data_IF_488543062244
#
_entry.id   IF_488543062244
#
_cell.length_a   1.000
_cell.length_b   1.000
_cell.length_c   1.000
_cell.angle_alpha   90.00
_cell.angle_beta   90.00
_cell.angle_gamma   90.00
#
_symmetry.space_group_name_H-M   'P 1'
#
loop_
_entity.id
_entity.type
_entity.pdbx_description
1 polymer ?
#
# COMPACT_ATOMS: atom_id res chain seq x y z
N UNK A 1 14.29 -6.42 -10.28
CA UNK A 1 13.03 -6.51 -10.09
C UNK A 1 13.13 -5.10 -9.49
N UNK A 2 11.58 -4.31 -9.36
CA UNK A 2 11.31 -2.93 -9.04
C UNK A 2 11.71 -3.10 -7.32
N UNK A 3 11.20 -4.42 -6.97
CA UNK A 3 10.79 -4.96 -5.29
C UNK A 3 12.69 -4.60 -5.17
N UNK A 4 13.81 -5.55 -6.08
CA UNK A 4 15.03 -5.51 -5.32
C UNK A 4 15.73 -4.17 -5.84
N UNK A 5 15.54 -3.62 -6.27
CA UNK A 5 16.18 -2.33 -6.40
C UNK A 5 15.66 -1.34 -5.21
N UNK A 6 14.40 -1.37 -4.95
CA UNK A 6 13.68 -0.73 -4.10
C UNK A 6 13.94 -1.30 -2.39
N UNK A 7 14.42 -2.57 -2.74
CA UNK A 7 15.30 -3.88 -0.96
C UNK A 7 16.55 -3.18 -0.83
N UNK A 8 17.16 -3.25 -2.08
CA UNK A 8 18.45 -2.34 -2.22
C UNK A 8 18.47 -1.04 -1.59
N UNK A 9 17.86 0.02 -2.05
CA UNK A 9 17.87 1.35 -1.85
C UNK A 9 17.58 2.10 -0.50
N UNK A 10 16.80 0.86 0.49
CA UNK A 10 16.13 0.76 2.10
C UNK A 10 17.41 0.29 3.16
N UNK A 11 18.14 -0.90 2.31
CA UNK A 11 18.93 -1.87 3.26
C UNK A 11 20.28 -1.59 3.51
N UNK A 12 20.45 -0.35 3.38
CA UNK A 12 22.26 0.27 4.03
C UNK A 12 21.73 1.46 4.92
N UNK A 13 20.86 2.02 5.62
CA UNK A 13 20.57 3.04 6.66
C UNK A 13 20.46 4.35 5.30
N UNK A 14 20.38 4.09 4.10
CA UNK A 14 20.22 5.00 2.96
C UNK A 14 19.18 5.86 3.47
N UNK A 15 19.55 6.80 3.63
CA UNK A 15 17.99 8.26 3.28
C UNK A 15 17.67 8.51 2.00
N UNK A 16 18.57 8.12 1.04
CA UNK A 16 18.31 8.48 -0.25
C UNK A 16 16.75 8.36 -0.46
N UNK A 17 15.89 7.12 -0.09
CA UNK A 17 14.46 7.05 -0.44
C UNK A 17 13.82 8.03 0.05
N UNK A 18 13.79 8.82 1.40
CA UNK A 18 12.79 9.49 2.35
C UNK A 18 12.57 10.70 1.14
N UNK A 19 13.13 11.23 0.49
CA UNK A 19 12.78 12.24 -0.01
C UNK A 19 11.65 12.08 -1.32
N UNK A 20 11.82 10.87 -1.97
CA UNK A 20 11.30 10.34 -2.95
C UNK A 20 10.14 9.47 -2.70
N UNK A 21 9.98 9.64 -0.68
CA UNK A 21 8.80 8.59 -0.66
C UNK A 21 7.44 8.60 -1.22
N UNK A 22 7.04 9.74 -1.20
CA UNK A 22 5.25 9.95 -1.63
C UNK A 22 5.23 9.61 -2.86
N UNK A 23 6.28 9.98 -3.80
CA UNK A 23 6.31 9.95 -5.56
C UNK A 23 6.44 8.67 -5.74
N UNK A 24 6.99 7.73 -5.25
CA UNK A 24 7.26 6.14 -5.06
C UNK A 24 5.54 5.77 -5.10
N UNK A 25 5.30 6.04 -3.86
CA UNK A 25 4.25 5.20 -2.89
C UNK A 25 2.84 5.90 -4.07
N UNK A 26 3.12 7.15 -4.51
CA UNK A 26 1.60 7.51 -5.56
C UNK A 26 1.77 6.75 -6.57
N UNK A 27 3.09 6.39 -7.09
CA UNK A 27 3.33 5.54 -8.30
C UNK A 27 2.54 4.51 -8.46
N UNK A 28 3.45 3.49 -7.51
CA UNK A 28 2.81 2.00 -7.44
C UNK A 28 1.40 2.26 -6.70
N UNK A 29 0.68 3.16 -6.24
CA UNK A 29 -0.58 2.62 -5.55
C UNK A 29 -1.26 3.25 -6.67
N UNK A 30 -1.07 4.75 -7.75
CA UNK A 30 -1.79 3.65 -8.88
C UNK A 30 -1.96 3.42 -9.73
N UNK A 31 -0.50 2.69 -10.21
CA UNK A 31 -0.50 1.19 -10.78
C UNK A 31 -1.22 0.02 -10.23
N UNK A 32 -1.18 -0.36 -9.35
CA UNK A 32 -2.30 -1.28 -8.86
C UNK A 32 -3.58 -0.74 -8.60
N UNK A 33 -4.45 0.29 -8.81
CA UNK A 33 -5.68 0.89 -8.52
C UNK A 33 -5.98 0.59 -9.95
N UNK A 34 -5.34 0.87 -10.95
CA UNK A 34 -5.42 0.68 -12.41
C UNK A 34 -5.39 -0.75 -13.21
N UNK A 35 -4.59 -1.50 -12.12
CA UNK A 35 -4.55 -3.08 -13.45
C UNK A 35 -5.80 -3.58 -12.35
N UNK A 36 -6.45 -3.35 -11.92
CA UNK A 36 -7.91 -3.57 -11.05
C UNK A 36 -8.81 -3.99 -12.22
N UNK A 37 -8.51 -3.61 -13.78
CA UNK A 37 -9.49 -3.58 -14.27
C UNK A 37 -9.19 -4.46 -15.43
N UNK A 38 -7.74 -5.31 -15.73
CA UNK A 38 -7.92 -5.65 -16.55
C UNK A 38 -7.02 -7.47 -15.84
N UNK A 39 -7.45 -8.29 -17.01
CA UNK A 39 -7.02 -9.36 -16.58
C UNK A 39 -6.23 -10.33 -17.28
N UNK A 40 -5.55 -9.68 -17.94
CA UNK A 40 -3.92 -10.17 -18.54
C UNK A 40 -2.68 -10.53 -17.59
N UNK A 41 -2.43 -11.34 -17.64
CA UNK A 41 -1.29 -12.49 -16.76
C UNK A 41 -0.34 -11.24 -16.62
N UNK A 42 0.67 -10.41 -17.86
CA UNK A 42 1.68 -9.30 -17.53
C UNK A 42 1.23 -7.95 -16.64
N UNK A 43 -0.69 -7.58 -16.75
CA UNK A 43 -0.52 -6.64 -15.27
C UNK A 43 -0.36 -7.30 -13.92
N UNK A 44 -1.41 -8.88 -14.27
CA UNK A 44 -1.52 -9.29 -12.84
C UNK A 44 0.44 -9.39 -12.09
N UNK A 45 1.00 -9.68 -12.94
CA UNK A 45 2.81 -9.72 -12.74
C UNK A 45 3.05 -8.44 -11.84
N UNK A 46 2.75 -7.24 -12.98
CA UNK A 46 2.99 -5.94 -12.66
C UNK A 46 2.39 -5.29 -10.98
N UNK A 47 1.09 -6.00 -10.90
CA UNK A 47 0.79 -5.69 -9.64
C UNK A 47 0.94 -6.31 -8.43
N UNK A 48 1.50 -7.65 -8.79
CA UNK A 48 2.03 -8.68 -7.84
C UNK A 48 3.43 -8.16 -7.20
N UNK A 49 4.04 -7.57 -8.22
CA UNK A 49 5.15 -6.83 -8.22
C UNK A 49 5.33 -5.86 -6.93
N UNK A 50 4.59 -4.73 -7.91
CA UNK A 50 3.99 -3.51 -6.95
C UNK A 50 3.56 -3.87 -5.81
N UNK A 51 2.81 -4.76 -5.53
CA UNK A 51 2.73 -5.02 -3.87
C UNK A 51 3.83 -6.06 -3.18
N UNK A 52 4.63 -6.63 -3.52
CA UNK A 52 5.78 -6.82 -3.17
C UNK A 52 6.78 -5.50 -2.69
N UNK A 53 6.52 -4.65 -3.24
CA UNK A 53 7.58 -3.37 -3.08
C UNK A 53 7.08 -2.51 -1.91
N UNK A 54 5.47 -2.75 -1.65
CA UNK A 54 5.12 -2.35 -0.41
C UNK A 54 5.30 -2.99 0.89
N UNK A 55 5.35 -4.26 0.81
CA UNK A 55 6.25 -4.82 1.52
C UNK A 55 7.61 -4.05 1.96
N UNK A 56 8.63 -4.26 1.04
CA UNK A 56 9.74 -3.70 1.45
C UNK A 56 9.46 -2.31 2.28
N UNK A 57 8.62 -1.38 1.62
CA UNK A 57 8.66 -0.01 2.26
C UNK A 57 8.44 -0.46 3.83
N UNK A 58 7.11 -1.20 4.08
CA UNK A 58 6.46 -1.52 5.09
C UNK A 58 7.78 -2.00 6.08
N UNK A 59 8.62 -2.75 5.83
CA UNK A 59 9.40 -3.60 6.50
C UNK A 59 10.46 -1.99 6.94
N UNK A 60 10.61 -1.19 6.30
CA UNK A 60 11.86 0.36 7.05
C UNK A 60 10.67 1.21 7.29
N UNK A 61 9.50 1.65 6.49
CA UNK A 61 9.00 2.80 6.75
C UNK A 61 7.60 2.91 6.97
N UNK A 62 6.78 1.87 8.14
CA UNK A 62 5.71 1.73 8.25
C UNK A 62 4.82 2.70 8.36
N UNK A 63 5.40 3.97 9.30
CA UNK A 63 4.54 5.24 9.48
C UNK A 63 4.04 5.68 8.60
N UNK A 64 5.46 5.74 7.50
CA UNK A 64 5.24 7.32 6.32
C UNK A 64 4.05 6.33 5.26
N UNK A 65 4.44 5.06 5.38
CA UNK A 65 3.12 4.57 4.46
C UNK A 65 1.83 4.26 5.04
N UNK A 66 1.57 4.12 6.43
CA UNK A 66 0.01 4.44 6.55
C UNK A 66 -0.40 5.75 6.74
N UNK A 67 0.81 6.88 7.38
CA UNK A 67 0.36 8.17 6.96
C UNK A 67 -0.07 8.52 5.21
N UNK A 68 0.19 7.74 4.19
CA UNK A 68 -0.05 7.60 2.89
C UNK A 68 -1.19 6.94 2.39
N UNK A 69 -1.87 6.03 3.29
CA UNK A 69 -2.42 4.73 2.75
C UNK A 69 -4.12 5.02 3.80
N UNK A 70 -3.87 5.32 4.69
CA UNK A 70 -4.78 5.39 5.44
C UNK A 70 -6.25 6.66 4.96
N UNK A 71 -6.05 7.95 4.63
CA UNK A 71 -6.58 8.72 4.58
C UNK A 71 -7.10 8.60 2.73
N UNK A 72 -6.54 7.52 2.16
CA UNK A 72 -7.15 6.72 0.80
C UNK A 72 -8.10 6.00 1.30
N UNK A 73 -8.42 5.63 2.13
CA UNK A 73 -9.54 4.46 2.45
C UNK A 73 -11.22 5.73 2.23
N UNK A 74 -10.65 6.90 2.35
CA UNK A 74 -11.91 7.58 2.42
C UNK A 74 -11.86 8.36 1.52
N UNK A 75 -11.35 7.96 0.48
CA UNK A 75 -11.52 8.37 -0.69
C UNK A 75 -12.99 7.78 -1.65
N UNK A 76 -13.54 8.74 -2.38
CA UNK A 76 -15.03 8.86 -3.15
C UNK A 76 -14.73 7.79 -3.97
N UNK A 77 -13.76 7.73 -4.72
CA UNK A 77 -13.25 6.98 -6.09
C UNK A 77 -12.97 5.11 -5.45
N UNK A 78 -14.09 4.24 -5.51
CA UNK A 78 -13.98 2.92 -4.97
C UNK A 78 -12.90 2.04 -5.30
N UNK A 79 -12.14 2.50 -6.56
CA UNK A 79 -10.87 1.98 -7.22
C UNK A 79 -10.32 2.42 -6.28
N UNK A 80 -9.69 3.54 -5.74
CA UNK A 80 -9.04 3.98 -4.72
C UNK A 80 -8.92 3.61 -3.48
N UNK A 81 -10.11 3.28 -3.03
CA UNK A 81 -10.62 2.31 -1.51
C UNK A 81 -10.07 0.86 -1.51
N UNK A 82 -10.61 0.06 -2.49
CA UNK A 82 -10.16 -1.22 -3.40
C UNK A 82 -9.07 -0.92 -3.19
N UNK A 83 -8.02 -0.52 -3.81
CA UNK A 83 -7.05 -0.88 -4.24
C UNK A 83 -5.87 -0.91 -2.94
N UNK A 84 -6.16 0.45 -1.90
CA UNK A 84 -5.86 0.86 -0.53
C UNK A 84 -6.06 -0.68 0.02
N UNK A 85 -6.82 -1.26 0.25
CA UNK A 85 -7.01 -2.36 1.08
C UNK A 85 -6.63 -3.82 0.94
N UNK A 86 -6.44 -3.57 -0.73
CA UNK A 86 -5.64 -4.80 -1.05
C UNK A 86 -4.16 -4.57 -0.53
N UNK A 87 -3.55 -3.31 -0.58
CA UNK A 87 -2.34 -2.96 -0.12
C UNK A 87 -2.24 -2.95 1.70
N UNK A 88 -2.87 -2.80 1.95
CA UNK A 88 -3.02 -2.72 3.86
C UNK A 88 -2.97 -4.30 3.78
N UNK A 89 -4.07 -5.07 3.38
CA UNK A 89 -3.91 -6.51 3.63
C UNK A 89 -2.35 -7.22 3.20
N UNK A 90 -1.82 -6.65 1.97
CA UNK A 90 -0.76 -7.18 1.95
C UNK A 90 0.26 -7.28 3.01
N UNK A 91 0.52 -5.82 3.10
CA UNK A 91 1.64 -5.71 4.30
C UNK A 91 1.30 -6.18 5.77
N UNK A 92 0.14 -5.77 5.99
CA UNK A 92 -0.18 -6.63 7.27
C UNK A 92 -0.28 -8.22 7.18
N UNK A 93 -0.43 -8.78 6.48
CA UNK A 93 0.13 -9.94 6.19
C UNK A 93 1.83 -10.64 6.04
N UNK A 94 2.15 -9.43 5.19
CA UNK A 94 3.45 -9.99 5.00
C UNK A 94 4.70 -9.36 6.00
N UNK A 95 4.41 -8.18 6.60
CA UNK A 95 5.29 -7.83 7.55
C UNK A 95 4.42 -7.56 8.94
N UNK A 96 4.04 -8.92 9.63
CA UNK A 96 2.91 -9.05 10.58
C UNK A 96 3.54 -8.08 11.92
N UNK A 97 4.73 -9.04 11.99
CA UNK A 97 5.61 -8.37 13.50
C UNK A 97 5.55 -7.07 13.55
N UNK A 98 5.85 -6.14 12.54
CA UNK A 98 6.05 -4.55 12.55
C UNK A 98 4.50 -4.28 12.59
N UNK A 99 3.54 -5.17 11.83
CA UNK A 99 2.35 -4.33 11.66
C UNK A 99 1.08 -4.30 12.69
N UNK A 100 1.58 -5.79 13.73
CA UNK A 100 1.04 -6.03 14.73
C UNK A 100 0.07 -4.45 15.75
N UNK A 101 1.53 -4.04 16.01
CA UNK A 101 1.24 -2.40 16.73
C UNK A 101 0.37 -1.30 15.86
N UNK A 102 0.55 -2.06 14.96
CA UNK A 102 -0.26 -0.67 14.31
C UNK A 102 -1.72 -1.09 13.51
N UNK A 103 -1.87 -2.51 13.80
CA UNK A 103 -3.30 -2.94 13.80
C UNK A 103 -4.47 -2.59 13.88
N UNK A 104 -4.71 -1.24 15.58
CA UNK A 104 -5.70 -0.64 16.48
C UNK A 104 -6.05 -0.17 15.43
N UNK A 105 -5.00 1.35 14.81
CA UNK A 105 -5.11 2.28 13.85
C UNK A 105 -5.69 1.78 12.73
N UNK A 106 -5.36 0.99 12.23
CA UNK A 106 -5.71 0.63 10.87
C UNK A 106 -7.56 -0.29 10.64
N UNK A 107 -7.36 -0.89 11.48
CA UNK A 107 -9.13 -0.95 12.30
C UNK A 107 -9.99 0.02 12.45
N UNK A 108 -9.52 1.12 12.83
CA UNK A 108 -10.10 2.29 13.24
C UNK A 108 -10.42 3.22 11.74
N UNK A 109 -9.30 3.50 11.48
CA UNK A 109 -9.67 3.69 10.16
C UNK A 109 -10.32 3.21 8.86
N UNK A 110 -10.23 2.06 8.84
CA UNK A 110 -11.29 0.84 8.07
C UNK A 110 -12.99 1.04 8.74
N UNK A 111 -13.09 1.21 9.89
CA UNK A 111 -14.48 1.46 10.37
C UNK A 111 -15.37 2.70 9.84
N UNK A 112 -14.47 3.74 9.35
CA UNK A 112 -15.14 4.91 8.81
C UNK A 112 -15.72 4.66 7.96
N UNK A 113 -14.90 4.91 6.82
CA UNK A 113 -15.92 3.84 5.42
C UNK A 113 -16.80 2.87 5.39
N UNK A 114 -16.74 2.07 6.53
CA UNK A 114 -17.67 0.65 6.80
C UNK A 114 -19.20 1.38 7.59
N UNK A 115 -19.04 2.49 8.12
CA UNK A 115 -20.30 3.03 8.45
C UNK A 115 -20.56 4.29 7.85
N UNK A 116 -20.25 4.25 6.84
CA UNK A 116 -20.82 5.23 5.51
C UNK A 116 -22.46 4.52 4.84
N UNK A 117 -23.47 4.71 4.83
CA UNK A 117 -24.46 4.29 4.09
C UNK A 117 -24.41 4.22 2.98
N UNK A 118 -23.75 5.48 1.96
CA UNK A 118 -23.44 5.10 0.76
C UNK A 118 -22.25 4.55 0.04
N UNK A 119 -21.37 3.60 1.15
CA UNK A 119 -20.41 2.77 0.73
C UNK A 119 -21.05 1.14 0.13
N UNK A 120 -21.62 0.96 -0.44
CA UNK A 120 -22.47 -0.03 -1.17
C UNK A 120 -21.10 -1.09 -1.03
N UNK A 121 -20.66 -1.68 -0.51
CA UNK A 121 -19.47 -2.58 -1.07
C UNK A 121 -20.33 -4.03 -1.52
#
# INVERSE_FOLDING_TARGET
SLCQILESAVGNESRTLEPQMDSVLSALHAQICSSMESHTQMLARNRNEGLRCFTVLASTFPDHLLLFLLPKLEASNPRVRVGTLIILKQVINSAASLMEVKKPMILAAVRQPLQDPSNQV
#
